data_IF_978790279740
#
_entry.id   IF_978790279740
#
_cell.length_a   1.000
_cell.length_b   1.000
_cell.length_c   1.000
_cell.angle_alpha   90.00
_cell.angle_beta   90.00
_cell.angle_gamma   90.00
#
_symmetry.space_group_name_H-M   'P 1'
#
loop_
_entity.id
_entity.type
_entity.pdbx_description
1 polymer ?
#
# COMPACT_ATOMS: atom_id res chain seq x y z
N UNK A 1 -0.97 -7.62 -7.14
CA UNK A 1 -1.02 -5.95 -6.86
C UNK A 1 -2.11 -5.11 -7.65
N UNK A 2 -3.23 -4.57 -6.90
CA UNK A 2 -4.17 -3.76 -8.20
C UNK A 2 -4.30 -2.44 -7.35
N UNK A 3 -3.83 -1.82 -7.72
CA UNK A 3 -3.88 -0.40 -7.20
C UNK A 3 -5.02 1.02 -7.42
N UNK A 4 -6.15 1.32 -6.94
CA UNK A 4 -7.03 2.59 -7.25
C UNK A 4 -6.94 3.36 -6.54
N UNK A 5 -7.44 4.23 -7.09
CA UNK A 5 -8.02 6.17 -6.48
C UNK A 5 -9.69 5.42 -6.02
N UNK A 6 -9.62 6.27 -4.78
CA UNK A 6 -10.81 6.50 -4.48
C UNK A 6 -11.10 8.07 -3.78
N UNK A 7 -12.83 8.59 -4.29
CA UNK A 7 -12.60 9.84 -3.98
C UNK A 7 -14.23 9.83 -3.50
N UNK A 8 -14.29 10.46 -2.07
CA UNK A 8 -15.60 10.33 -1.50
C UNK A 8 -15.96 11.61 -0.94
N UNK A 9 -16.55 12.03 -0.14
CA UNK A 9 -16.62 13.23 0.40
C UNK A 9 -16.27 13.49 1.58
N UNK A 10 -16.15 12.11 2.49
CA UNK A 10 -15.61 12.24 3.69
C UNK A 10 -14.58 10.84 3.74
N UNK A 11 -13.67 10.83 5.21
CA UNK A 11 -12.98 10.02 5.09
C UNK A 11 -13.60 8.58 5.60
N UNK A 12 -15.31 8.52 6.26
CA UNK A 12 -15.59 7.04 6.19
C UNK A 12 -16.13 6.37 5.43
N UNK A 13 -16.63 6.95 4.61
CA UNK A 13 -17.07 6.39 3.17
C UNK A 13 -15.57 6.18 2.52
N UNK A 14 -15.01 7.21 2.44
CA UNK A 14 -13.34 6.65 1.74
C UNK A 14 -12.73 5.20 1.89
N UNK A 15 -13.17 5.09 3.11
CA UNK A 15 -12.22 4.10 3.89
C UNK A 15 -13.26 2.41 3.29
N UNK A 16 -14.45 3.35 3.29
CA UNK A 16 -15.66 1.60 3.20
C UNK A 16 -15.27 1.27 1.69
N UNK A 17 -15.72 2.14 0.94
CA UNK A 17 -15.11 1.81 -0.59
C UNK A 17 -13.64 1.72 -0.67
N UNK A 18 -12.62 0.97 -0.52
CA UNK A 18 -11.54 0.61 -0.21
C UNK A 18 -11.72 -0.49 0.22
N UNK A 19 -12.61 -0.73 1.31
CA UNK A 19 -13.09 -2.32 1.93
C UNK A 19 -13.71 -2.97 1.04
N UNK A 20 -14.46 -2.28 0.63
CA UNK A 20 -15.52 -2.58 -0.63
C UNK A 20 -15.18 -3.57 -1.57
N UNK A 21 -13.67 -2.52 -1.89
CA UNK A 21 -12.81 -2.45 -3.77
C UNK A 21 -11.99 -3.69 -3.13
N UNK A 22 -10.96 -3.55 -2.04
CA UNK A 22 -9.65 -3.94 -1.68
C UNK A 22 -9.94 -4.68 -0.33
N UNK A 23 -10.69 -5.47 -0.01
CA UNK A 23 -10.68 -5.85 1.03
C UNK A 23 -10.31 -5.48 2.52
N UNK A 24 -10.09 -6.24 3.63
CA UNK A 24 -9.53 -5.51 4.70
C UNK A 24 -8.13 -5.47 4.72
N UNK A 25 -7.58 -6.25 3.96
CA UNK A 25 -5.85 -6.36 3.86
C UNK A 25 -5.83 -5.08 3.23
N UNK A 26 -6.34 -4.23 2.62
CA UNK A 26 -5.84 -2.96 1.64
C UNK A 26 -4.49 -2.31 2.05
N UNK A 27 -3.94 -1.96 1.60
CA UNK A 27 -2.60 -0.90 1.64
C UNK A 27 -3.13 0.36 1.23
N UNK A 28 -3.44 1.59 2.19
CA UNK A 28 -3.19 2.85 1.97
C UNK A 28 -1.91 3.23 1.37
N UNK A 29 -1.49 3.84 0.14
CA UNK A 29 -0.48 4.31 -0.76
C UNK A 29 -0.16 5.73 0.00
N UNK A 30 -1.88 6.64 -0.39
CA UNK A 30 -1.76 7.84 -0.03
C UNK A 30 -3.11 8.76 0.40
N UNK A 31 -3.32 9.45 1.27
CA UNK A 31 -4.43 10.28 1.49
C UNK A 31 -4.42 11.88 1.52
N UNK A 32 -5.35 12.37 0.52
CA UNK A 32 -5.28 13.70 0.67
C UNK A 32 -6.53 14.24 0.92
N UNK A 33 -6.52 15.77 1.05
CA UNK A 33 -7.87 16.49 1.05
C UNK A 33 -7.80 17.29 -0.48
N UNK A 34 -8.86 16.90 -0.98
CA UNK A 34 -8.93 18.29 -1.94
C UNK A 34 -10.56 19.19 -1.88
N UNK A 35 -10.34 20.12 -2.53
CA UNK A 35 -12.02 20.59 -2.84
C UNK A 35 -12.82 19.48 -3.43
N UNK A 36 -12.62 18.44 -3.94
CA UNK A 36 -13.76 17.69 -3.83
C UNK A 36 -13.90 16.51 -3.07
N UNK A 37 -13.01 16.40 -1.90
CA UNK A 37 -13.70 15.50 -0.75
C UNK A 37 -12.51 15.11 -0.40
N UNK A 38 -12.09 13.78 0.02
CA UNK A 38 -11.14 12.97 0.45
C UNK A 38 -11.02 11.94 -0.64
N UNK A 39 -9.21 11.89 -0.82
CA UNK A 39 -8.86 11.53 -2.11
C UNK A 39 -8.09 9.86 -1.26
N UNK A 40 -8.08 8.77 -1.80
CA UNK A 40 -7.82 7.87 -0.92
C UNK A 40 -6.65 7.05 -2.57
N UNK A 41 -5.71 6.95 -2.38
CA UNK A 41 -4.97 5.54 -3.28
C UNK A 41 -4.68 4.32 -2.35
N UNK A 42 -5.01 3.36 -3.13
CA UNK A 42 -5.14 2.14 -2.00
C UNK A 42 -4.78 0.48 -2.92
N UNK A 43 -4.12 -0.06 -2.65
CA UNK A 43 -3.62 -1.48 -3.27
C UNK A 43 -4.31 -2.38 -2.78
N UNK A 44 -4.31 -3.58 -3.46
CA UNK A 44 -4.66 -5.19 -3.17
C UNK A 44 -3.85 -5.68 -3.49
N UNK A 45 -3.74 -6.65 -2.87
CA UNK A 45 -2.73 -7.93 -2.83
C UNK A 45 -1.07 -7.09 -2.56
N UNK A 46 -1.19 -6.01 -1.76
CA UNK A 46 0.31 -6.09 -0.53
C UNK A 46 0.32 -7.54 0.20
N UNK A 47 1.34 -8.53 -0.81
CA UNK A 47 1.64 -9.83 -0.18
C UNK A 47 2.70 -9.33 0.94
N UNK A 48 2.00 -9.38 1.87
CA UNK A 48 2.98 -8.92 3.24
C UNK A 48 3.95 -10.10 3.18
N UNK A 49 3.95 -11.37 2.78
CA UNK A 49 4.59 -12.40 2.97
C UNK A 49 5.71 -12.01 1.40
N UNK A 50 5.38 -11.93 1.01
CA UNK A 50 6.32 -11.51 -0.33
C UNK A 50 6.95 -10.47 -0.18
N UNK A 51 7.03 -9.35 0.32
CA UNK A 51 7.79 -8.34 0.86
C UNK A 51 8.64 -8.53 2.02
N UNK A 52 8.18 -9.61 3.07
CA UNK A 52 9.01 -9.83 4.39
C UNK A 52 10.16 -11.09 4.00
N UNK A 53 9.73 -11.37 2.87
CA UNK A 53 10.92 -12.65 2.21
C UNK A 53 11.79 -11.78 1.48
N UNK A 54 11.21 -11.00 0.56
CA UNK A 54 12.33 -10.06 -0.53
C UNK A 54 13.64 -9.31 0.55
N UNK A 55 12.56 -8.95 1.82
CA UNK A 55 13.19 -7.80 2.98
C UNK A 55 14.27 -8.80 3.81
N UNK A 56 13.92 -9.62 4.49
CA UNK A 56 14.57 -10.59 4.52
C UNK A 56 16.27 -11.37 3.71
N UNK A 57 15.95 -11.52 2.01
CA UNK A 57 16.67 -11.84 1.36
C UNK A 57 17.74 -10.41 1.08
N UNK A 58 17.20 -9.45 1.17
CA UNK A 58 17.97 -8.22 1.05
C UNK A 58 19.10 -7.98 2.09
N UNK A 59 18.28 -8.27 3.62
CA UNK A 59 19.11 -7.80 4.71
C UNK A 59 19.88 -8.99 4.83
N UNK A 60 19.98 -10.17 3.77
CA UNK A 60 20.48 -11.30 4.28
C UNK A 60 21.95 -10.89 3.09
N UNK A 61 21.69 -10.33 2.49
CA UNK A 61 22.74 -10.06 0.95
C UNK A 61 23.39 -8.89 1.32
N UNK A 62 24.71 -9.13 2.51
CA UNK A 62 25.50 -7.69 2.56
C UNK A 62 26.66 -8.08 1.22
N UNK A 63 26.85 -7.20 0.58
CA UNK A 63 27.83 -7.22 -0.11
C UNK A 63 29.14 -7.59 0.46
N UNK A 64 29.38 -8.84 0.33
CA UNK A 64 30.82 -9.14 1.30
C UNK A 64 31.60 -8.70 -0.49
N UNK A 65 31.67 -7.63 -0.60
CA UNK A 65 32.65 -6.81 -1.65
C UNK A 65 33.68 -5.30 -0.82
N UNK A 66 34.93 -6.15 -0.20
CA UNK A 66 35.67 -5.33 -0.04
C UNK A 66 37.18 -6.28 0.72
N UNK A 67 37.52 -6.81 0.40
CA UNK A 67 39.52 -6.88 0.71
C UNK A 67 39.85 -8.05 -0.08
N UNK A 68 40.25 -8.35 -1.25
CA UNK A 68 41.60 -8.60 -1.59
C UNK A 68 42.41 -7.85 -2.69
#
# INVERSE_FOLDING_TARGET
MKIKRFVAPDMRTAFRMVREEHGPDAVILSNRRTAEGIEIVAASNYDEELVQRALETARSETPAVAAA
#
